data_IF_838101131287
#
_entry.id   IF_838101131287
#
_cell.length_a   1.000
_cell.length_b   1.000
_cell.length_c   1.000
_cell.angle_alpha   90.00
_cell.angle_beta   90.00
_cell.angle_gamma   90.00
#
_symmetry.space_group_name_H-M   'P 1'
#
loop_
_entity.id
_entity.type
_entity.pdbx_description
1 polymer ?
#
# COMPACT_ATOMS: atom_id res chain seq x y z
N UNK A 1 0.03 3.44 -17.89
CA UNK A 1 0.42 2.32 -16.55
C UNK A 1 0.58 3.26 -15.12
N UNK A 2 -0.47 2.61 -14.86
CA UNK A 2 -0.81 3.03 -13.25
C UNK A 2 -0.03 2.61 -12.38
N UNK A 3 0.39 3.59 -10.99
CA UNK A 3 1.28 2.69 -9.93
C UNK A 3 1.04 1.47 -9.33
N UNK A 4 0.02 1.14 -9.56
CA UNK A 4 -0.19 -0.34 -8.59
C UNK A 4 0.69 -0.86 -10.55
N UNK A 5 0.38 -0.80 -11.43
CA UNK A 5 1.55 -1.72 -12.32
C UNK A 5 2.60 -1.71 -12.34
N UNK A 6 3.63 -0.91 -11.97
CA UNK A 6 4.87 -0.69 -11.15
C UNK A 6 5.08 -2.07 -10.77
N UNK A 7 4.53 -2.41 -9.47
CA UNK A 7 4.71 -3.48 -8.54
C UNK A 7 4.40 -4.43 -9.30
N UNK A 8 3.32 -4.93 -10.69
CA UNK A 8 2.94 -6.54 -10.65
C UNK A 8 4.37 -6.84 -11.00
N UNK A 9 5.50 -6.84 -11.32
CA UNK A 9 6.42 -7.94 -11.35
C UNK A 9 7.48 -8.56 -9.91
N UNK A 10 6.80 -7.50 -8.79
CA UNK A 10 6.94 -8.18 -7.30
C UNK A 10 6.01 -9.39 -7.06
N UNK A 11 7.04 -10.69 -7.08
CA UNK A 11 6.70 -11.75 -6.64
C UNK A 11 5.75 -11.90 -5.16
N UNK A 12 4.76 -12.36 -5.11
CA UNK A 12 3.75 -12.02 -3.80
C UNK A 12 4.20 -13.31 -2.56
N UNK A 13 5.15 -12.80 -1.74
CA UNK A 13 5.35 -14.41 -0.37
C UNK A 13 4.09 -14.69 0.01
N UNK A 14 2.56 -14.27 -0.19
CA UNK A 14 2.00 -14.36 0.65
C UNK A 14 0.76 -15.48 0.37
N UNK A 15 0.07 -15.50 1.57
CA UNK A 15 -0.31 -17.03 1.26
C UNK A 15 -2.02 -16.65 0.70
N UNK A 16 -2.43 -16.89 -0.93
CA UNK A 16 -3.38 -17.04 -1.59
C UNK A 16 -4.85 -17.28 -0.89
N UNK A 17 -5.48 -16.31 -0.90
CA UNK A 17 -7.39 -16.29 0.02
C UNK A 17 -6.90 -16.11 1.48
N UNK A 18 -5.73 -15.42 2.11
CA UNK A 18 -5.20 -15.05 3.64
C UNK A 18 -5.26 -13.47 3.26
N UNK A 19 -4.96 -12.88 2.67
CA UNK A 19 -5.19 -11.62 2.52
C UNK A 19 -6.20 -10.72 1.77
N UNK A 20 -6.87 -9.64 2.22
CA UNK A 20 -7.90 -8.71 2.01
C UNK A 20 -7.61 -8.04 0.64
N UNK A 21 -6.25 -7.33 0.97
CA UNK A 21 -5.53 -6.24 0.02
C UNK A 21 -4.29 -6.88 -0.83
N UNK A 22 -5.02 -6.26 -2.41
CA UNK A 22 -3.34 -6.41 -3.44
C UNK A 22 -2.28 -6.42 -2.58
N UNK A 23 -1.10 -6.78 -2.91
CA UNK A 23 0.24 -6.52 -2.82
C UNK A 23 0.44 -5.59 -3.31
N UNK A 24 0.47 -4.95 -4.38
CA UNK A 24 0.61 -3.28 -4.84
C UNK A 24 -0.02 -2.88 -4.32
N UNK A 25 -1.47 -2.69 -3.63
CA UNK A 25 -1.79 -1.38 -2.90
C UNK A 25 -1.42 -1.24 -1.55
N UNK A 26 -1.06 -2.24 -1.13
CA UNK A 26 0.12 -2.38 0.43
C UNK A 26 1.11 -1.47 -0.14
N UNK A 27 2.17 -2.04 -1.23
CA UNK A 27 3.11 -1.13 -1.45
C UNK A 27 2.93 -0.02 -1.67
N UNK A 28 1.53 0.61 -2.62
CA UNK A 28 1.39 2.19 -2.71
C UNK A 28 1.52 2.71 -1.84
N UNK A 29 0.64 2.19 -0.61
CA UNK A 29 0.44 2.94 0.50
C UNK A 29 1.77 2.88 1.46
N UNK A 30 2.62 2.43 1.46
CA UNK A 30 4.33 1.80 1.87
C UNK A 30 4.88 2.96 1.22
N UNK A 31 4.91 3.18 0.06
CA UNK A 31 5.90 4.05 -0.16
C UNK A 31 5.48 5.35 -0.13
N UNK A 32 4.03 5.80 -0.25
CA UNK A 32 3.36 7.23 -0.04
C UNK A 32 3.55 7.52 1.82
N UNK A 33 3.41 6.58 2.41
CA UNK A 33 4.02 6.53 4.01
C UNK A 33 5.55 6.94 4.07
N UNK A 34 6.58 6.40 3.43
CA UNK A 34 7.86 6.59 3.31
C UNK A 34 7.91 7.96 2.83
N UNK A 35 7.35 8.49 2.16
CA UNK A 35 7.81 9.81 1.22
C UNK A 35 7.46 10.64 2.23
N UNK A 36 6.26 10.82 3.10
CA UNK A 36 5.79 11.43 3.87
C UNK A 36 6.63 11.24 5.15
N UNK A 37 7.70 10.59 5.44
CA UNK A 37 8.68 9.99 6.31
C UNK A 37 8.16 9.27 7.69
N UNK A 38 6.86 8.20 7.10
CA UNK A 38 6.73 6.76 8.11
C UNK A 38 7.88 5.94 8.02
N UNK A 39 7.93 5.32 8.81
CA UNK A 39 9.13 4.28 9.03
C UNK A 39 8.78 2.88 8.66
N UNK A 40 7.45 2.28 9.70
CA UNK A 40 6.47 1.24 10.08
C UNK A 40 5.05 1.03 9.63
N UNK A 41 4.49 0.00 9.80
CA UNK A 41 2.79 -0.31 9.28
C UNK A 41 2.30 0.60 9.93
N UNK A 42 2.81 1.09 11.57
CA UNK A 42 1.85 2.10 12.22
C UNK A 42 1.79 3.23 11.47
N UNK A 43 2.64 3.68 10.94
CA UNK A 43 2.66 5.08 9.89
C UNK A 43 2.25 4.94 9.04
N UNK A 44 1.87 3.66 8.28
CA UNK A 44 1.23 3.40 7.07
C UNK A 44 -0.23 3.29 6.93
N UNK A 45 -0.65 3.09 8.62
CA UNK A 45 -2.01 3.10 8.87
C UNK A 45 -2.48 4.34 9.40
N UNK A 46 -1.73 4.93 10.29
CA UNK A 46 -1.84 6.68 9.87
C UNK A 46 -2.22 7.25 8.93
N UNK A 47 -1.24 7.04 8.04
CA UNK A 47 -1.54 7.64 6.81
C UNK A 47 -2.66 7.74 5.70
N UNK A 48 -3.50 6.40 6.09
CA UNK A 48 -4.63 5.92 5.63
C UNK A 48 -5.96 6.54 6.92
N UNK A 49 -5.88 6.68 7.85
CA UNK A 49 -6.70 7.24 8.38
C UNK A 49 -6.99 9.05 8.10
N UNK A 50 -5.75 9.37 8.17
CA UNK A 50 -5.72 11.04 7.75
C UNK A 50 -5.89 11.28 6.27
N UNK A 51 -5.59 10.29 5.49
CA UNK A 51 -5.01 10.95 4.01
C UNK A 51 -6.09 9.70 3.61
N UNK A 52 -6.66 9.02 3.59
CA UNK A 52 -7.42 7.62 3.21
C UNK A 52 -8.20 8.03 1.31
N UNK A 53 -8.89 9.41 2.15
CA UNK A 53 -9.83 9.56 0.51
C UNK A 53 -9.07 10.07 -0.70
N UNK A 54 -7.65 10.55 0.21
CA UNK A 54 -6.81 10.79 -1.23
C UNK A 54 -6.34 9.74 -1.80
N UNK A 55 -5.92 8.83 -1.24
CA UNK A 55 -5.74 7.54 -1.84
C UNK A 55 -6.38 6.39 -2.39
N UNK A 56 -7.77 7.15 -2.34
CA UNK A 56 -8.55 5.81 -3.18
C UNK A 56 -8.46 5.56 -4.63
N UNK A 57 -8.63 4.02 -4.74
CA UNK A 57 -9.52 2.96 -4.19
C UNK A 57 -8.53 1.92 -3.49
N UNK A 58 -7.33 2.69 -3.07
CA UNK A 58 -6.37 1.83 -2.47
C UNK A 58 -6.82 1.32 -0.95
N UNK A 59 -7.56 2.10 -0.32
CA UNK A 59 -8.25 1.88 0.97
C UNK A 59 -9.63 1.56 1.13
#
# INVERSE_FOLDING_TARGET
MDIQDYFSNVEDPRVVGRCKHKLSDILVIALASYLCGGEDYESMHELCLERGESLRPLV
#
